data_IF_807580354913
#
_entry.id   IF_807580354913
#
_cell.length_a   1.000
_cell.length_b   1.000
_cell.length_c   1.000
_cell.angle_alpha   90.00
_cell.angle_beta   90.00
_cell.angle_gamma   90.00
#
_symmetry.space_group_name_H-M   'P 1'
#
loop_
_entity.id
_entity.type
_entity.pdbx_description
1 polymer ?
#
# COMPACT_ATOMS: atom_id res chain seq x y z
N UNK A 1 -5.46 0.80 -19.19
CA UNK A 1 -6.22 1.74 -17.44
C UNK A 1 -5.34 2.36 -17.19
N UNK A 2 -5.65 3.58 -16.46
CA UNK A 2 -4.91 4.45 -15.42
C UNK A 2 -4.16 4.26 -14.47
N UNK A 3 -3.18 3.55 -14.37
CA UNK A 3 -2.23 3.61 -12.85
C UNK A 3 -1.97 5.02 -12.03
N UNK A 4 -2.54 4.71 -11.35
CA UNK A 4 -2.09 6.38 -10.35
C UNK A 4 -1.15 6.02 -9.39
N UNK A 5 0.06 7.10 -9.09
CA UNK A 5 1.00 6.58 -8.33
C UNK A 5 1.96 7.71 -8.14
N UNK A 6 2.70 8.17 -7.19
CA UNK A 6 3.65 9.24 -7.01
C UNK A 6 4.18 9.92 -8.40
N UNK A 7 4.01 9.40 -9.82
CA UNK A 7 5.18 9.81 -10.91
C UNK A 7 3.75 10.11 -11.74
N UNK A 8 2.84 9.60 -11.27
CA UNK A 8 1.26 9.72 -12.34
C UNK A 8 0.26 10.36 -11.21
N UNK A 9 0.16 11.09 -10.43
CA UNK A 9 -0.43 11.43 -9.35
C UNK A 9 -2.29 11.55 -9.57
N UNK A 10 -2.75 11.51 -11.10
CA UNK A 10 -3.96 11.77 -11.24
C UNK A 10 -4.23 10.79 -12.38
N UNK A 11 -5.70 9.83 -12.36
CA UNK A 11 -6.13 9.12 -13.15
C UNK A 11 -7.73 8.82 -13.20
N UNK A 12 -8.39 8.02 -13.99
CA UNK A 12 -10.11 8.47 -13.98
C UNK A 12 -10.82 9.77 -14.73
N UNK A 13 -9.94 10.50 -15.33
CA UNK A 13 -10.68 11.90 -16.08
C UNK A 13 -10.14 12.98 -14.22
N UNK A 14 -9.28 12.43 -13.73
CA UNK A 14 -9.15 13.31 -12.39
C UNK A 14 -10.49 12.56 -11.29
N UNK A 15 -10.82 11.55 -11.44
CA UNK A 15 -11.79 11.05 -10.39
C UNK A 15 -10.99 10.27 -9.74
N UNK A 16 -9.60 10.11 -9.60
CA UNK A 16 -8.74 9.47 -8.47
C UNK A 16 -7.27 10.70 -8.60
N UNK A 17 -7.18 11.32 -7.32
CA UNK A 17 -6.23 11.80 -7.00
C UNK A 17 -5.15 11.51 -5.80
N UNK A 18 -3.43 11.21 -6.39
CA UNK A 18 -2.92 11.16 -5.37
C UNK A 18 -2.36 12.17 -4.50
N UNK A 19 -2.69 12.54 -3.38
CA UNK A 19 -2.78 13.93 -2.46
C UNK A 19 -0.88 14.42 -2.20
N UNK A 20 -0.19 13.27 -2.13
CA UNK A 20 1.45 13.09 -2.32
C UNK A 20 2.22 12.07 -1.65
N UNK A 21 3.49 12.09 -1.91
CA UNK A 21 4.57 11.23 -1.07
C UNK A 21 5.23 12.05 0.29
N UNK A 22 5.02 11.05 1.28
CA UNK A 22 5.56 10.99 2.35
C UNK A 22 6.70 10.37 2.61
N UNK A 23 7.63 10.76 1.98
CA UNK A 23 8.71 9.90 2.02
C UNK A 23 9.02 9.50 3.19
N UNK A 24 8.78 10.18 4.56
CA UNK A 24 9.44 10.13 5.82
C UNK A 24 9.03 9.39 6.99
N UNK A 25 7.67 9.13 6.83
CA UNK A 25 6.81 8.70 7.65
C UNK A 25 6.50 9.82 8.93
N UNK A 26 6.16 10.44 8.77
CA UNK A 26 5.09 12.14 9.07
C UNK A 26 4.49 11.44 10.64
N UNK A 27 5.09 11.48 11.98
CA UNK A 27 4.56 11.10 13.54
C UNK A 27 3.13 12.01 13.19
N UNK A 28 1.99 10.84 13.75
CA UNK A 28 0.88 10.72 13.39
C UNK A 28 0.18 11.40 11.86
N UNK A 29 -1.31 10.41 11.87
CA UNK A 29 -1.74 9.82 10.72
C UNK A 29 -1.38 9.54 9.42
N UNK A 30 -1.73 9.26 8.64
CA UNK A 30 -2.24 8.80 7.15
C UNK A 30 -0.39 9.34 6.26
N UNK A 31 0.58 8.63 6.47
CA UNK A 31 1.53 9.59 5.25
C UNK A 31 1.15 9.60 3.95
N UNK A 32 0.38 8.73 3.21
CA UNK A 32 0.13 9.04 1.68
C UNK A 32 -1.58 8.62 1.83
N UNK A 33 -2.22 9.61 1.10
CA UNK A 33 -3.41 9.65 0.75
C UNK A 33 -3.72 9.73 -0.52
N UNK A 34 -4.77 8.84 -1.06
CA UNK A 34 -5.78 8.80 -2.48
C UNK A 34 -7.14 9.12 -2.15
N UNK A 35 -7.49 10.32 -2.81
CA UNK A 35 -8.64 10.78 -2.97
C UNK A 35 -9.82 9.91 -4.07
N UNK A 36 -10.99 9.22 -3.61
CA UNK A 36 -11.31 9.21 -5.18
C UNK A 36 -12.62 9.77 -5.18
N UNK A 37 -13.02 10.42 -5.82
CA UNK A 37 -13.82 10.88 -6.43
C UNK A 37 -15.26 9.87 -7.51
N UNK A 38 -16.20 8.72 -7.08
CA UNK A 38 -17.14 7.94 -7.40
C UNK A 38 -18.06 8.54 -8.44
N UNK A 39 -18.35 9.70 -7.96
CA UNK A 39 -19.55 10.27 -9.21
C UNK A 39 -18.54 10.93 -10.55
N UNK A 40 -17.25 11.23 -10.32
CA UNK A 40 -16.47 11.93 -11.58
C UNK A 40 -15.84 10.59 -12.22
N UNK A 41 -15.79 9.33 -11.25
CA UNK A 41 -15.11 7.91 -12.29
C UNK A 41 -15.93 7.63 -13.60
N UNK A 42 -15.49 7.58 -14.63
CA UNK A 42 -15.93 6.89 -15.97
C UNK A 42 -16.82 5.98 -15.77
N UNK A 43 -18.13 6.00 -16.69
CA UNK A 43 -18.37 4.32 -16.34
C UNK A 43 -18.15 3.16 -17.35
N UNK A 44 -17.19 3.24 -18.00
CA UNK A 44 -16.35 1.99 -18.58
C UNK A 44 -15.31 1.55 -17.63
N UNK A 45 -15.19 2.30 -16.11
CA UNK A 45 -14.36 2.06 -15.19
C UNK A 45 -15.04 0.95 -13.85
N UNK A 46 -15.32 -0.17 -14.24
CA UNK A 46 -15.93 -1.41 -13.19
C UNK A 46 -15.47 -1.77 -12.27
N UNK A 47 -13.76 -1.04 -11.91
CA UNK A 47 -13.46 -1.54 -10.68
C UNK A 47 -12.25 -0.45 -10.47
N UNK A 48 -11.61 -0.56 -8.86
CA UNK A 48 -10.79 -0.05 -8.87
C UNK A 48 -9.92 -0.46 -7.79
N UNK A 49 -8.39 -1.09 -8.05
CA UNK A 49 -7.92 -1.70 -7.29
C UNK A 49 -6.56 -1.14 -7.13
N UNK A 50 -5.92 -1.63 -5.50
CA UNK A 50 -5.42 -0.97 -4.72
C UNK A 50 -4.10 -1.90 -4.62
N UNK A 51 -3.16 -1.72 -4.90
CA UNK A 51 -2.10 -2.11 -4.46
C UNK A 51 -0.62 -1.55 -3.79
N UNK A 52 -0.48 -1.77 -2.81
CA UNK A 52 0.69 -1.13 -1.77
C UNK A 52 2.06 -1.98 -1.83
N UNK A 53 3.17 -1.18 -2.65
CA UNK A 53 4.48 -1.93 -2.37
C UNK A 53 5.30 -1.21 -1.77
N UNK A 54 6.33 -1.93 -1.44
CA UNK A 54 7.81 -1.17 -0.48
C UNK A 54 8.27 -0.59 -1.73
N UNK A 55 8.86 0.24 -1.74
CA UNK A 55 9.80 1.14 -3.39
C UNK A 55 11.07 0.38 -2.72
N UNK A 56 11.79 -0.32 -3.98
CA UNK A 56 12.83 -1.08 -3.91
C UNK A 56 13.38 -2.16 -2.70
N UNK A 57 12.47 -2.85 -2.58
CA UNK A 57 11.87 -3.92 -1.30
C UNK A 57 13.04 -4.79 -1.37
N UNK A 58 13.41 -5.50 -2.97
CA UNK A 58 14.78 -6.66 -3.09
C UNK A 58 16.14 -5.90 -2.69
N UNK A 59 16.22 -4.64 -3.10
CA UNK A 59 17.86 -4.14 -2.81
C UNK A 59 17.86 -3.72 -1.37
N UNK A 60 17.11 -3.17 -0.72
CA UNK A 60 16.93 -2.89 0.94
C UNK A 60 16.40 -4.05 1.25
N UNK A 61 16.21 -5.13 1.00
CA UNK A 61 16.19 -6.26 1.36
C UNK A 61 14.72 -6.37 2.45
N UNK A 62 13.82 -5.18 2.59
CA UNK A 62 12.65 -4.77 3.34
C UNK A 62 11.80 -4.97 2.93
N UNK A 63 10.79 -6.16 4.19
CA UNK A 63 9.23 -6.61 3.75
C UNK A 63 8.28 -5.41 5.01
N UNK A 64 7.01 -5.41 4.71
CA UNK A 64 5.93 -5.04 5.34
C UNK A 64 5.98 -5.27 6.86
N UNK A 65 6.45 -6.93 7.46
CA UNK A 65 6.95 -6.95 9.10
C UNK A 65 7.90 -6.28 9.45
N UNK A 66 9.07 -5.37 8.54
CA UNK A 66 10.27 -4.85 9.28
C UNK A 66 9.17 -3.27 9.08
N UNK A 67 8.42 -2.77 9.06
CA UNK A 67 7.68 -1.02 8.68
C UNK A 67 6.84 -1.21 9.79
N UNK A 68 8.04 -0.97 11.02
CA UNK A 68 6.71 -0.12 12.14
C UNK A 68 5.36 0.51 11.85
N UNK A 69 4.28 0.10 12.70
CA UNK A 69 2.81 0.66 12.32
C UNK A 69 2.27 0.69 10.87
N UNK A 70 2.85 -0.45 9.90
CA UNK A 70 2.43 0.19 8.83
C UNK A 70 1.01 -0.72 8.26
N UNK A 71 -0.33 0.22 8.04
CA UNK A 71 -1.34 0.22 8.01
C UNK A 71 -1.89 0.41 6.71
N UNK A 72 -3.05 0.09 5.78
CA UNK A 72 -3.69 0.71 5.08
C UNK A 72 -5.49 0.94 5.65
N UNK A 73 -5.81 1.98 5.26
CA UNK A 73 -7.09 2.49 5.43
C UNK A 73 -8.00 2.98 4.65
N UNK A 74 -9.26 2.60 4.55
CA UNK A 74 -10.50 3.37 3.79
C UNK A 74 -11.36 4.18 4.97
N UNK A 75 -11.41 5.29 4.59
CA UNK A 75 -12.62 6.34 4.78
C UNK A 75 -13.67 6.16 4.62
N UNK A 76 -14.58 6.75 4.54
CA UNK A 76 -15.98 7.54 3.81
C UNK A 76 -15.33 8.93 3.47
N UNK A 77 -15.26 9.75 2.64
CA UNK A 77 -14.70 11.05 2.28
C UNK A 77 -15.82 11.83 3.13
N UNK A 78 -17.43 11.95 3.01
CA UNK A 78 -18.10 12.62 3.31
C UNK A 78 -18.07 13.08 4.56
N UNK A 79 -18.26 11.90 5.89
CA UNK A 79 -18.13 11.74 6.79
C UNK A 79 -17.02 11.45 8.20
N UNK A 80 -15.95 10.81 7.17
CA UNK A 80 -14.63 10.37 7.67
C UNK A 80 -14.49 9.28 8.35
N UNK A 81 -16.14 8.25 8.54
CA UNK A 81 -15.86 6.78 8.87
C UNK A 81 -14.88 5.82 8.73
N UNK A 82 -14.13 5.34 9.42
CA UNK A 82 -13.33 4.27 8.95
C UNK A 82 -14.32 3.08 8.34
N UNK A 83 -14.10 2.61 7.49
CA UNK A 83 -14.81 1.75 6.45
C UNK A 83 -14.07 0.35 6.99
N UNK A 84 -12.34 0.48 6.34
CA UNK A 84 -11.84 -0.79 6.36
C UNK A 84 -10.49 -0.44 6.76
N UNK A 85 -9.74 -1.18 7.68
CA UNK A 85 -8.36 -1.22 7.70
C UNK A 85 -7.82 -2.57 7.98
N UNK A 86 -6.25 -2.04 7.44
CA UNK A 86 -5.56 -3.20 7.18
C UNK A 86 -4.28 -3.13 7.55
N UNK A 87 -3.61 -4.20 8.55
CA UNK A 87 -2.36 -4.11 9.25
C UNK A 87 -1.42 -4.83 8.49
N UNK A 88 -0.37 -4.08 7.65
CA UNK A 88 0.12 -4.62 6.97
C UNK A 88 1.45 -5.76 7.23
N UNK A 89 2.23 -5.15 8.58
CA UNK A 89 2.98 -5.52 9.51
C UNK A 89 2.84 -7.26 9.57
N UNK A 90 1.11 -7.20 10.38
CA UNK A 90 1.05 -8.70 10.81
C UNK A 90 0.53 -9.82 9.56
N UNK A 91 0.12 -9.14 8.68
CA UNK A 91 -0.28 -10.23 7.44
C UNK A 91 0.98 -10.47 6.25
N UNK A 92 1.65 -9.66 6.20
CA UNK A 92 2.70 -9.46 5.29
C UNK A 92 4.28 -9.71 5.71
N UNK A 93 4.41 -10.12 7.02
CA UNK A 93 5.60 -10.57 7.24
C UNK A 93 6.06 -11.72 6.34
N UNK A 94 7.07 -11.74 5.84
CA UNK A 94 7.37 -13.09 5.11
C UNK A 94 8.29 -13.71 6.03
N UNK A 95 7.44 -14.47 6.61
CA UNK A 95 7.93 -15.66 6.85
C UNK A 95 9.59 -16.35 6.38
N UNK A 96 10.99 -16.08 6.93
CA UNK A 96 11.93 -16.39 5.84
C UNK A 96 11.90 -18.20 6.13
N UNK A 97 12.19 -18.11 4.86
CA UNK A 97 11.86 -19.46 4.33
C UNK A 97 13.20 -19.77 5.38
N UNK A 98 12.54 -21.11 6.18
CA UNK A 98 13.66 -21.63 6.53
C UNK A 98 14.80 -22.51 6.30
N UNK A 99 16.09 -22.10 5.67
CA UNK A 99 16.14 -23.00 4.82
C UNK A 99 16.98 -24.39 4.87
N UNK A 100 16.18 -25.61 4.42
CA UNK A 100 16.46 -26.44 4.94
C UNK A 100 18.15 -27.09 4.56
N UNK A 101 19.02 -26.21 4.94
CA UNK A 101 20.66 -26.88 5.28
C UNK A 101 20.36 -27.82 6.31
N UNK A 102 20.17 -29.19 5.74
CA UNK A 102 20.29 -30.03 6.60
C UNK A 102 22.26 -30.25 7.09
N UNK A 103 22.70 -30.35 7.84
CA UNK A 103 24.53 -30.32 8.28
C UNK A 103 24.81 -31.58 7.69
N UNK A 104 25.61 -31.33 6.85
CA UNK A 104 26.17 -32.61 5.67
C UNK A 104 26.94 -33.45 6.48
N UNK A 105 26.97 -33.75 7.79
CA UNK A 105 27.57 -34.40 8.92
C UNK A 105 27.15 -35.56 9.57
N UNK A 106 26.41 -36.27 9.00
CA UNK A 106 26.29 -37.38 9.36
C UNK A 106 26.84 -38.84 8.44
N UNK A 107 28.11 -39.19 8.27
CA UNK A 107 28.60 -40.30 7.93
C UNK A 107 28.57 -41.54 8.03
#
# INVERSE_FOLDING_TARGET
>A
MPLVFYNNPNGGANSVVYSGDNRRGGLDGDAEKISIDFNNVPAHIARIDFAITIFDAEARRQNFGQVSSAYVRILNGDTGDLLLQYNLGEHFSVEPSHSPYLPLDEA
#
